data_IF_157614234389
#
_entry.id   IF_157614234389
#
_cell.length_a   1.000
_cell.length_b   1.000
_cell.length_c   1.000
_cell.angle_alpha   90.00
_cell.angle_beta   90.00
_cell.angle_gamma   90.00
#
_symmetry.space_group_name_H-M   'P 1'
#
loop_
_entity.id
_entity.type
_entity.pdbx_description
1 polymer ?
#
# COMPACT_ATOMS: atom_id res chain seq x y z
N UNK A 1 16.45 40.29 42.96
CA UNK A 1 17.19 40.31 41.41
C UNK A 1 17.10 38.46 41.09
N UNK A 2 16.04 38.12 40.40
CA UNK A 2 16.30 36.27 40.43
C UNK A 2 17.19 36.18 39.08
N UNK A 3 18.10 35.83 39.45
CA UNK A 3 19.06 35.43 38.53
C UNK A 3 18.58 34.25 37.75
N UNK A 4 18.16 34.34 36.36
CA UNK A 4 17.71 32.97 35.89
C UNK A 4 18.91 31.86 35.64
N UNK A 5 19.19 31.05 36.38
CA UNK A 5 19.91 30.05 36.23
C UNK A 5 19.42 29.29 34.84
N UNK A 6 20.45 29.50 33.81
CA UNK A 6 20.60 29.13 32.75
C UNK A 6 21.13 27.38 32.69
N UNK A 7 19.86 26.19 32.46
CA UNK A 7 20.06 24.86 32.95
C UNK A 7 21.26 24.18 31.30
N UNK A 8 22.18 23.80 31.64
CA UNK A 8 23.08 22.97 30.44
C UNK A 8 22.12 21.90 30.52
N UNK A 9 22.47 21.47 29.14
CA UNK A 9 21.98 19.91 28.93
C UNK A 9 22.85 19.09 28.65
N UNK A 10 22.93 17.92 28.51
CA UNK A 10 24.43 16.88 28.30
C UNK A 10 23.74 15.49 27.45
N UNK A 11 24.34 15.09 26.91
CA UNK A 11 23.27 13.83 26.17
C UNK A 11 24.33 12.24 26.39
N UNK A 12 23.44 11.35 26.90
CA UNK A 12 24.38 10.15 26.99
C UNK A 12 24.71 9.31 25.77
N UNK A 13 25.99 9.47 25.35
CA UNK A 13 26.53 8.69 23.79
C UNK A 13 25.77 7.09 23.83
N UNK A 14 25.59 6.44 24.73
CA UNK A 14 24.78 5.00 24.41
C UNK A 14 23.54 4.81 24.29
N UNK A 15 22.49 5.75 24.80
CA UNK A 15 21.23 5.73 24.32
C UNK A 15 20.43 7.18 24.04
N UNK A 16 21.30 8.01 23.84
CA UNK A 16 21.01 9.49 23.43
C UNK A 16 19.80 10.28 24.07
N UNK A 17 20.16 9.77 25.41
CA UNK A 17 19.06 10.44 26.44
C UNK A 17 19.70 12.10 26.91
N UNK A 18 19.06 12.98 27.26
CA UNK A 18 19.82 14.03 27.53
C UNK A 18 18.97 14.35 28.83
N UNK A 19 20.08 14.88 29.32
CA UNK A 19 19.70 15.06 31.29
C UNK A 19 20.21 16.90 31.35
N UNK A 20 19.78 17.55 31.86
CA UNK A 20 19.55 18.44 32.57
C UNK A 20 21.09 18.27 33.76
N UNK A 21 21.74 19.77 33.04
CA UNK A 21 23.09 19.83 33.69
C UNK A 21 23.51 21.14 34.43
N UNK A 22 23.53 21.50 35.82
CA UNK A 22 23.83 22.70 35.76
C UNK A 22 25.15 22.44 37.29
N UNK A 23 26.00 23.65 37.07
CA UNK A 23 27.23 23.78 37.83
C UNK A 23 27.00 23.39 39.42
N UNK A 24 25.59 23.72 40.14
CA UNK A 24 25.63 23.40 41.36
C UNK A 24 24.60 22.65 41.97
N UNK A 25 23.63 22.25 41.75
CA UNK A 25 22.56 21.44 42.73
C UNK A 25 22.61 20.12 41.51
N UNK A 26 22.67 20.10 40.46
CA UNK A 26 22.33 18.83 39.40
C UNK A 26 23.73 18.29 38.91
N UNK A 27 24.95 18.75 38.88
CA UNK A 27 25.90 18.27 38.16
C UNK A 27 26.28 17.32 37.32
N UNK A 28 26.91 16.02 37.64
CA UNK A 28 27.17 14.87 37.28
C UNK A 28 26.14 13.95 37.76
N UNK A 29 25.27 14.29 38.56
CA UNK A 29 24.74 13.13 39.47
C UNK A 29 23.28 12.58 38.89
N UNK A 30 23.03 12.82 37.92
CA UNK A 30 21.43 12.39 36.62
C UNK A 30 22.01 11.56 35.64
N UNK A 31 23.38 11.84 35.52
CA UNK A 31 24.28 10.86 34.82
C UNK A 31 25.07 9.38 35.46
N UNK A 32 25.26 9.59 36.64
CA UNK A 32 25.21 8.62 37.31
C UNK A 32 24.74 7.50 37.67
N UNK A 33 23.20 8.10 38.06
CA UNK A 33 22.51 7.31 38.34
C UNK A 33 21.54 6.63 37.01
N UNK A 34 22.00 6.82 35.75
CA UNK A 34 21.71 6.39 34.65
C UNK A 34 21.98 5.14 34.36
N UNK A 35 20.81 4.22 34.30
CA UNK A 35 21.13 2.93 34.05
C UNK A 35 20.68 2.82 32.24
N UNK A 36 21.20 2.74 31.88
CA UNK A 36 21.23 3.01 30.28
C UNK A 36 20.50 1.25 29.79
N UNK A 37 19.29 1.55 29.66
CA UNK A 37 18.44 0.78 29.38
C UNK A 37 18.54 0.65 27.67
N UNK A 38 19.83 0.29 26.95
CA UNK A 38 20.01 0.32 25.71
C UNK A 38 19.15 -0.50 24.98
N UNK A 39 18.03 -1.34 25.32
CA UNK A 39 16.62 -2.57 24.37
C UNK A 39 16.96 -1.12 22.65
N UNK A 40 17.70 -1.31 21.81
CA UNK A 40 17.74 -0.33 20.70
C UNK A 40 16.81 -1.39 19.79
N UNK A 41 15.58 -0.67 20.01
CA UNK A 41 14.69 -0.70 18.68
C UNK A 41 14.28 0.63 18.20
N UNK A 42 15.19 1.15 17.66
CA UNK A 42 15.45 2.56 16.52
C UNK A 42 14.58 1.99 15.61
N UNK A 43 13.30 1.63 15.04
CA UNK A 43 12.56 1.68 14.30
C UNK A 43 13.28 2.73 13.26
N UNK A 44 13.49 1.96 12.39
CA UNK A 44 14.32 3.01 11.06
C UNK A 44 12.96 3.64 10.47
N UNK A 45 13.22 5.14 10.15
CA UNK A 45 12.24 5.80 9.82
C UNK A 45 11.59 5.11 8.12
N UNK A 46 12.60 5.08 7.43
CA UNK A 46 12.19 4.07 6.40
C UNK A 46 11.28 3.70 6.08
N UNK A 47 10.95 2.61 7.34
CA UNK A 47 9.80 1.81 7.71
C UNK A 47 8.77 2.41 7.43
N UNK A 48 8.21 3.47 7.23
CA UNK A 48 7.06 4.45 7.70
C UNK A 48 7.08 4.90 6.10
N UNK A 49 7.94 4.98 5.34
CA UNK A 49 8.01 5.27 3.48
C UNK A 49 8.08 4.30 2.84
N UNK A 50 7.72 2.67 2.94
CA UNK A 50 7.10 1.57 2.44
C UNK A 50 5.55 1.68 2.39
N UNK A 51 5.00 2.37 1.38
CA UNK A 51 4.10 1.97 0.95
C UNK A 51 3.24 0.60 1.30
N UNK A 52 2.41 0.46 2.58
CA UNK A 52 1.75 -0.29 2.57
C UNK A 52 1.21 -1.17 1.37
N UNK A 53 1.40 -1.98 0.10
CA UNK A 53 0.46 -2.82 -0.58
C UNK A 53 -0.97 -2.89 0.43
N UNK A 54 -1.83 -2.52 -0.06
CA UNK A 54 -3.11 -2.20 0.47
C UNK A 54 -3.18 -3.49 0.56
N UNK A 55 -3.45 -4.14 2.02
CA UNK A 55 -3.71 -5.82 2.28
C UNK A 55 -5.62 -5.77 2.04
N UNK A 56 -5.94 -6.21 1.26
CA UNK A 56 -7.57 -7.05 0.98
C UNK A 56 -7.35 -7.44 1.89
N UNK A 57 -8.43 -7.49 2.83
CA UNK A 57 -8.89 -8.32 4.38
C UNK A 57 -10.02 -9.91 3.79
N UNK A 58 -9.26 -10.56 4.28
CA UNK A 58 -9.62 -12.15 4.20
C UNK A 58 -11.44 -12.18 4.20
N UNK A 59 -12.01 -11.64 4.66
CA UNK A 59 -13.74 -11.45 4.56
C UNK A 59 -13.70 -10.92 2.67
N UNK A 60 -13.14 -9.63 2.18
CA UNK A 60 -13.63 -8.96 1.12
C UNK A 60 -13.15 -10.61 0.38
N UNK A 61 -11.59 -10.69 -0.10
CA UNK A 61 -11.23 -12.04 -0.48
C UNK A 61 -12.17 -13.26 -0.39
N UNK A 62 -12.97 -13.51 1.05
CA UNK A 62 -13.70 -14.87 0.74
C UNK A 62 -14.79 -14.61 -0.29
N UNK A 63 -15.45 -13.14 0.01
CA UNK A 63 -16.40 -12.29 -1.61
C UNK A 63 -16.30 -12.44 -2.61
N UNK A 64 -14.95 -11.80 -3.18
CA UNK A 64 -14.70 -12.17 -4.35
C UNK A 64 -14.67 -13.57 -4.55
N UNK A 65 -14.10 -14.83 -4.14
CA UNK A 65 -13.60 -15.83 -4.42
C UNK A 65 -15.51 -16.61 -4.49
N UNK A 66 -16.23 -15.79 -3.68
CA UNK A 66 -17.54 -16.56 -3.99
C UNK A 66 -18.19 -16.21 -5.67
N UNK A 67 -17.90 -14.74 -5.39
CA UNK A 67 -18.58 -14.23 -6.78
C UNK A 67 -17.81 -14.86 -7.93
N UNK A 68 -16.68 -14.91 -7.83
CA UNK A 68 -15.60 -15.73 -9.31
C UNK A 68 -16.48 -17.52 -9.16
N UNK A 69 -16.91 -18.35 -8.15
CA UNK A 69 -16.88 -19.15 -8.26
C UNK A 69 -18.64 -18.93 -8.72
N UNK A 70 -19.40 -18.63 -8.39
CA UNK A 70 -20.93 -17.75 -9.38
C UNK A 70 -20.69 -17.51 -10.52
N UNK A 71 -19.82 -16.66 -10.92
CA UNK A 71 -19.41 -16.39 -12.52
C UNK A 71 -19.08 -17.86 -12.98
N UNK A 72 -18.22 -18.63 -12.37
CA UNK A 72 -17.88 -20.08 -13.78
C UNK A 72 -18.79 -20.99 -13.60
N UNK A 73 -19.68 -20.88 -12.40
CA UNK A 73 -21.39 -21.64 -12.15
C UNK A 73 -21.94 -21.31 -13.16
N UNK A 74 -22.68 -20.23 -13.25
CA UNK A 74 -23.91 -19.79 -14.09
C UNK A 74 -23.50 -19.71 -15.54
N UNK A 75 -22.21 -19.36 -15.66
CA UNK A 75 -21.67 -18.73 -17.08
C UNK A 75 -21.09 -20.05 -17.84
N UNK A 76 -20.81 -21.65 -16.88
CA UNK A 76 -20.24 -22.27 -17.41
C UNK A 76 -18.78 -22.36 -17.88
N UNK A 77 -18.59 -21.46 -17.62
CA UNK A 77 -16.65 -20.88 -17.84
C UNK A 77 -15.60 -21.96 -17.31
N UNK A 78 -14.70 -22.04 -17.68
CA UNK A 78 -13.27 -22.91 -16.91
C UNK A 78 -12.99 -22.31 -15.92
N UNK A 79 -12.35 -22.78 -14.42
CA UNK A 79 -12.10 -22.35 -13.59
C UNK A 79 -10.95 -21.30 -13.88
N UNK A 80 -10.26 -21.66 -14.59
CA UNK A 80 -8.57 -20.92 -15.76
C UNK A 80 -8.72 -19.87 -15.81
N UNK A 81 -10.11 -19.10 -16.41
CA UNK A 81 -10.35 -17.93 -16.46
C UNK A 81 -10.62 -16.53 -15.54
N UNK A 82 -10.37 -17.35 -14.42
CA UNK A 82 -10.23 -16.54 -13.57
C UNK A 82 -8.48 -15.58 -12.90
N UNK A 83 -7.75 -16.61 -13.86
CA UNK A 83 -6.38 -16.66 -13.85
C UNK A 83 -5.82 -16.17 -15.05
N UNK A 84 -6.70 -16.05 -16.07
CA UNK A 84 -6.17 -15.37 -17.70
C UNK A 84 -6.18 -13.76 -17.72
N UNK A 85 -5.08 -13.28 -18.20
CA UNK A 85 -4.25 -11.97 -18.62
C UNK A 85 -5.64 -11.01 -18.82
N UNK A 86 -6.81 -11.44 -19.85
CA UNK A 86 -7.28 -11.04 -20.37
C UNK A 86 -8.55 -10.27 -19.42
N UNK A 87 -8.71 -11.60 -18.59
CA UNK A 87 -9.95 -11.26 -17.41
C UNK A 87 -9.30 -10.80 -16.13
N UNK A 88 -7.67 -10.70 -15.82
CA UNK A 88 -7.49 -9.60 -14.94
C UNK A 88 -7.17 -8.87 -15.71
N UNK A 89 -6.73 -8.16 -16.75
CA UNK A 89 -6.82 -6.89 -17.19
C UNK A 89 -7.94 -6.06 -17.35
N UNK A 90 -9.23 -7.07 -17.71
CA UNK A 90 -10.70 -6.30 -17.43
C UNK A 90 -11.22 -5.97 -16.13
N UNK A 91 -10.34 -6.69 -15.01
CA UNK A 91 -10.73 -6.59 -13.56
C UNK A 91 -9.97 -5.14 -12.99
N UNK A 92 -9.09 -5.03 -13.45
CA UNK A 92 -7.84 -4.27 -12.76
C UNK A 92 -8.48 -2.71 -13.59
N UNK A 93 -8.92 -2.74 -15.35
CA UNK A 93 -9.80 -1.40 -15.04
C UNK A 93 -11.06 -1.44 -14.89
N UNK A 94 -12.03 -2.58 -14.29
CA UNK A 94 -13.09 -2.16 -13.18
C UNK A 94 -12.87 -1.57 -11.66
N UNK A 95 -11.77 -2.10 -11.29
CA UNK A 95 -10.86 -1.26 -10.48
C UNK A 95 -10.84 -0.23 -10.07
N UNK A 96 -10.25 0.32 -11.28
CA UNK A 96 -9.52 1.82 -11.64
C UNK A 96 -10.94 2.70 -11.79
N UNK A 97 -11.77 2.30 -12.35
CA UNK A 97 -13.20 2.80 -12.94
C UNK A 97 -13.86 3.18 -11.48
N UNK A 98 -13.96 1.75 -10.69
CA UNK A 98 -14.50 1.62 -8.92
C UNK A 98 -13.90 3.25 -8.80
N UNK A 99 -12.11 2.79 -8.17
CA UNK A 99 -11.87 3.62 -7.42
C UNK A 99 -12.03 5.37 -7.66
N UNK A 100 -11.64 5.75 -9.38
CA UNK A 100 -12.03 6.64 -10.05
C UNK A 100 -13.42 7.57 -9.47
N UNK A 101 -14.76 6.57 -9.68
CA UNK A 101 -16.20 7.24 -9.86
C UNK A 101 -16.83 6.41 -8.76
N UNK A 102 -16.53 5.50 -8.06
CA UNK A 102 -17.22 4.76 -7.12
C UNK A 102 -18.05 4.02 -7.43
N UNK A 103 -19.21 3.53 -6.68
CA UNK A 103 -19.49 2.56 -7.04
C UNK A 103 -20.76 2.90 -8.25
N UNK A 104 -20.44 2.09 -9.20
CA UNK A 104 -21.59 2.41 -10.69
C UNK A 104 -21.86 0.78 -10.55
N UNK A 105 -23.23 0.69 -11.43
CA UNK A 105 -23.61 -0.39 -11.86
C UNK A 105 -22.77 -1.01 -12.71
N UNK A 106 -22.30 -2.51 -12.94
CA UNK A 106 -21.87 -3.52 -13.65
C UNK A 106 -22.94 -3.31 -15.50
N UNK A 107 -24.50 -3.01 -15.39
CA UNK A 107 -24.94 -3.38 -16.39
C UNK A 107 -24.61 -1.60 -17.31
N UNK A 108 -24.06 -0.83 -16.69
CA UNK A 108 -24.00 0.70 -17.17
C UNK A 108 -22.24 0.75 -17.54
N UNK A 109 -21.71 0.10 -16.75
CA UNK A 109 -20.33 -0.21 -16.75
C UNK A 109 -20.10 -0.25 -17.93
N UNK A 110 -20.20 -1.84 -18.52
CA UNK A 110 -19.61 -2.85 -19.26
C UNK A 110 -20.34 -2.68 -20.52
N UNK A 111 -19.28 -2.58 -21.49
CA UNK A 111 -20.26 -2.64 -22.53
C UNK A 111 -21.40 -3.53 -23.03
N UNK A 112 -22.12 -3.37 -24.46
CA UNK A 112 -23.00 -4.27 -24.80
C UNK A 112 -22.00 -5.05 -25.46
N UNK A 113 -22.55 -6.60 -25.76
CA UNK A 113 -21.41 -7.60 -26.56
C UNK A 113 -21.30 -7.47 -27.88
N UNK A 114 -22.24 -6.84 -28.47
CA UNK A 114 -22.44 -6.02 -29.99
C UNK A 114 -21.20 -4.92 -30.04
N UNK A 115 -20.83 -4.20 -29.61
CA UNK A 115 -19.87 -2.91 -29.18
C UNK A 115 -18.62 -4.02 -29.00
N UNK A 116 -17.94 -4.72 -27.74
CA UNK A 116 -17.28 -5.33 -27.97
C UNK A 116 -17.09 -5.95 -29.11
N UNK A 117 -17.70 -6.89 -29.89
CA UNK A 117 -17.40 -7.55 -31.24
C UNK A 117 -17.34 -6.60 -32.32
N UNK A 118 -18.07 -5.20 -32.68
CA UNK A 118 -16.97 -4.39 -33.06
C UNK A 118 -16.36 -3.85 -33.17
N UNK A 119 -15.92 -3.95 -31.84
CA UNK A 119 -14.71 -3.09 -31.50
C UNK A 119 -12.86 -4.51 -31.70
N UNK A 120 -13.28 -5.57 -31.66
CA UNK A 120 -12.52 -6.69 -31.51
C UNK A 120 -12.06 -6.67 -32.70
N UNK A 121 -12.36 -6.51 -34.11
CA UNK A 121 -11.55 -6.12 -35.11
C UNK A 121 -10.15 -4.65 -34.94
N UNK A 122 -10.97 -3.85 -34.76
CA UNK A 122 -9.76 -2.95 -34.60
C UNK A 122 -8.60 -2.87 -33.78
N UNK A 123 -8.87 -3.19 -32.27
CA UNK A 123 -8.07 -3.88 -31.37
C UNK A 123 -6.95 -4.67 -31.58
N UNK A 124 -7.83 -6.31 -32.55
CA UNK A 124 -7.21 -6.89 -32.92
C UNK A 124 -5.64 -6.50 -34.37
N UNK A 125 -5.91 -5.06 -35.20
CA UNK A 125 -4.85 -5.00 -35.65
C UNK A 125 -4.40 -4.17 -34.53
N UNK A 126 -4.69 -3.27 -33.86
CA UNK A 126 -3.86 -2.53 -33.25
C UNK A 126 -2.40 -3.40 -32.53
N UNK A 127 -3.17 -4.50 -31.90
CA UNK A 127 -2.37 -5.39 -30.96
C UNK A 127 -1.36 -6.16 -32.52
N UNK A 128 -1.35 -6.52 -33.10
CA UNK A 128 -0.19 -6.96 -34.83
C UNK A 128 0.27 -5.66 -35.02
N UNK A 129 0.13 -4.81 -35.19
CA UNK A 129 1.13 -3.48 -35.45
C UNK A 129 2.21 -3.05 -34.55
N UNK A 130 1.87 -3.67 -32.97
CA UNK A 130 2.76 -3.69 -32.31
C UNK A 130 3.21 -4.89 -32.15
N UNK A 131 2.75 -6.14 -32.55
CA UNK A 131 3.68 -7.30 -32.48
C UNK A 131 4.31 -7.61 -33.65
N UNK A 132 4.30 -6.93 -35.08
CA UNK A 132 5.35 -7.12 -35.68
C UNK A 132 5.76 -6.25 -36.18
N UNK A 133 6.80 -5.63 -36.00
CA UNK A 133 7.93 -4.71 -36.09
C UNK A 133 8.02 -4.68 -37.77
N UNK A 134 8.08 -3.92 -38.50
CA UNK A 134 8.25 -3.84 -39.88
C UNK A 134 9.54 -4.47 -40.26
N UNK A 135 9.67 -5.38 -40.90
CA UNK A 135 10.54 -5.86 -41.87
C UNK A 135 11.94 -5.02 -42.67
#
# INVERSE_FOLDING_TARGET
MHTLSTVGHVQWKSCEESFAYDDGKTGTSHLHHHKCKAAGVTTAISLFFTEKKPQVSSTIKGNLTTACVKCCAKDIQPFDVVCDDGFLNAADELIAIGAKYGSISARTGIAHPTTVSRRLSEVANELREVAMPEI
#
